data_IF_292110260839
#
_entry.id   IF_292110260839
#
_cell.length_a   1.000
_cell.length_b   1.000
_cell.length_c   1.000
_cell.angle_alpha   90.00
_cell.angle_beta   90.00
_cell.angle_gamma   90.00
#
_symmetry.space_group_name_H-M   'P 1'
#
loop_
_entity.id
_entity.type
_entity.pdbx_description
1 polymer ?
#
# COMPACT_ATOMS: atom_id res chain seq x y z
N UNK A 1 11.08 34.42 -2.67
CA UNK A 1 12.02 33.51 -4.38
C UNK A 1 11.93 32.20 -4.14
N UNK A 2 12.64 31.14 -4.26
CA UNK A 2 12.63 29.68 -3.79
C UNK A 2 14.22 29.79 -3.69
N UNK A 3 14.43 28.85 -2.00
CA UNK A 3 15.60 28.66 -1.28
C UNK A 3 16.04 27.22 -0.89
N UNK A 4 15.01 26.47 -1.35
CA UNK A 4 15.26 24.82 -1.21
C UNK A 4 14.14 24.31 -1.93
N UNK A 5 14.52 23.28 -2.30
CA UNK A 5 13.43 21.52 -2.35
C UNK A 5 14.30 20.32 -2.30
N UNK A 6 13.03 19.43 -1.71
CA UNK A 6 13.73 18.53 -1.53
C UNK A 6 12.48 17.38 -1.75
N UNK A 7 12.62 16.34 -2.34
CA UNK A 7 12.06 14.73 -2.66
C UNK A 7 11.41 14.31 -1.11
N UNK A 8 10.40 13.77 -1.12
CA UNK A 8 9.68 13.07 0.09
C UNK A 8 8.83 12.13 -0.61
N UNK A 9 8.58 11.15 0.28
CA UNK A 9 7.27 10.11 -0.10
C UNK A 9 6.15 9.80 -0.53
N UNK A 10 5.41 9.32 -1.29
CA UNK A 10 4.25 9.89 -1.93
C UNK A 10 4.21 10.62 -3.45
N UNK A 11 5.39 10.57 -4.19
CA UNK A 11 5.72 11.24 -5.43
C UNK A 11 5.63 12.66 -4.55
N UNK A 12 6.03 13.56 -3.99
CA UNK A 12 5.84 14.74 -3.67
C UNK A 12 7.15 15.54 -3.51
N UNK A 13 7.04 16.52 -3.71
CA UNK A 13 8.17 17.73 -3.65
C UNK A 13 7.50 19.08 -2.51
N UNK A 14 8.53 19.34 -1.98
CA UNK A 14 8.17 20.40 -0.92
C UNK A 14 9.35 21.47 -1.30
N UNK A 15 8.94 22.02 -1.74
CA UNK A 15 9.41 23.70 -2.13
C UNK A 15 9.69 24.96 -1.39
N UNK A 16 10.25 25.32 -0.51
CA UNK A 16 10.47 26.54 0.42
C UNK A 16 11.25 27.90 0.17
N UNK A 17 10.66 28.60 0.71
CA UNK A 17 11.43 30.22 -0.25
C UNK A 17 11.15 31.34 0.72
N UNK A 18 10.54 32.79 0.41
CA UNK A 18 10.12 33.69 0.43
C UNK A 18 9.37 34.54 -0.50
N UNK A 19 8.67 35.45 0.02
CA UNK A 19 7.58 36.57 -1.08
C UNK A 19 6.66 35.80 -1.77
N UNK A 20 5.75 34.79 -1.25
CA UNK A 20 4.63 34.03 -1.21
C UNK A 20 4.59 32.66 -0.41
N UNK A 21 4.10 32.00 -0.80
CA UNK A 21 4.10 30.51 0.20
C UNK A 21 5.26 30.30 0.58
N UNK A 22 5.27 30.16 2.02
CA UNK A 22 7.00 29.78 2.02
C UNK A 22 7.30 28.65 2.32
N UNK A 23 5.99 27.41 2.45
CA UNK A 23 6.41 26.42 2.24
C UNK A 23 5.26 25.23 1.36
N UNK A 24 5.85 24.99 0.37
CA UNK A 24 4.27 23.68 -0.28
C UNK A 24 4.87 22.70 -0.08
N UNK A 25 3.81 21.85 -0.37
CA UNK A 25 3.70 20.66 -1.03
C UNK A 25 3.63 20.42 -2.28
N UNK A 26 4.10 19.56 -3.26
CA UNK A 26 3.14 19.37 -4.26
C UNK A 26 3.66 17.73 -5.38
N UNK A 27 2.62 17.66 -5.71
CA UNK A 27 2.65 16.13 -6.12
C UNK A 27 3.05 16.27 -7.30
N UNK A 28 3.94 15.26 -7.92
CA UNK A 28 4.79 15.51 -8.77
C UNK A 28 4.15 14.00 -9.60
N UNK A 29 3.27 13.07 -9.04
CA UNK A 29 2.86 11.79 -9.69
C UNK A 29 2.79 11.87 -11.23
N UNK A 30 2.80 12.98 -12.04
CA UNK A 30 2.56 13.15 -13.14
C UNK A 30 3.68 14.73 -13.48
N UNK A 31 4.69 14.24 -13.45
CA UNK A 31 5.97 15.00 -13.77
C UNK A 31 5.65 16.21 -14.45
N UNK A 32 4.81 15.84 -15.60
CA UNK A 32 4.39 17.07 -16.91
C UNK A 32 3.26 17.88 -16.37
N UNK A 33 2.91 17.50 -15.40
CA UNK A 33 1.58 18.37 -14.59
C UNK A 33 1.33 18.14 -12.89
N UNK A 34 2.62 18.61 -12.41
CA UNK A 34 2.48 19.06 -10.86
C UNK A 34 1.45 19.60 -10.54
N UNK A 35 1.51 19.44 -9.22
CA UNK A 35 -0.19 19.57 -8.55
C UNK A 35 -0.34 20.07 -7.00
N UNK A 36 -0.16 21.23 -6.59
CA UNK A 36 -0.34 21.47 -5.44
C UNK A 36 -1.48 20.32 -4.07
N UNK A 37 -0.58 20.72 -3.08
CA UNK A 37 -1.21 19.68 -2.53
C UNK A 37 -1.60 20.31 -1.31
N UNK A 38 -0.56 20.84 -0.60
CA UNK A 38 -0.38 21.50 0.61
C UNK A 38 0.20 22.32 0.51
N UNK A 39 0.59 23.25 1.54
CA UNK A 39 1.48 24.62 1.85
C UNK A 39 1.20 25.19 3.79
N UNK A 40 1.91 25.77 3.77
CA UNK A 40 1.83 26.62 5.01
C UNK A 40 2.84 28.33 5.06
N UNK A 41 2.18 29.37 4.82
CA UNK A 41 2.48 30.38 4.87
C UNK A 41 3.42 30.89 6.76
N UNK A 42 4.59 31.01 6.50
CA UNK A 42 5.27 31.38 8.08
C UNK A 42 5.87 33.04 7.98
N UNK A 43 5.37 33.79 7.05
CA UNK A 43 5.46 35.19 6.98
C UNK A 43 6.97 35.49 7.44
N UNK A 44 8.06 34.77 7.81
CA UNK A 44 9.28 35.11 7.75
C UNK A 44 10.31 34.24 7.16
N UNK A 45 9.62 34.07 5.85
CA UNK A 45 10.92 32.92 4.85
C UNK A 45 11.07 31.90 5.61
N UNK A 46 11.09 30.86 4.54
CA UNK A 46 11.97 29.40 4.92
C UNK A 46 13.27 29.53 4.15
N UNK A 47 14.30 29.15 4.97
CA UNK A 47 16.02 29.37 4.28
C UNK A 47 16.24 28.01 4.19
N UNK A 48 15.76 26.96 5.07
CA UNK A 48 16.97 25.48 4.60
C UNK A 48 15.08 24.55 4.86
N UNK A 49 15.51 23.26 4.73
CA UNK A 49 14.31 22.50 4.63
C UNK A 49 15.28 21.13 4.82
N UNK A 50 14.55 20.29 5.58
CA UNK A 50 14.96 18.80 5.75
C UNK A 50 13.46 17.96 5.59
N UNK A 51 13.76 16.60 5.30
CA UNK A 51 12.41 15.88 5.55
C UNK A 51 12.90 14.64 6.32
N UNK A 52 12.50 13.78 7.04
CA UNK A 52 12.39 12.20 7.50
C UNK A 52 11.61 11.63 7.38
N UNK A 53 11.00 10.48 7.24
CA UNK A 53 10.46 9.64 7.15
C UNK A 53 10.85 8.67 8.89
N UNK A 54 10.08 8.40 9.78
CA UNK A 54 10.52 7.50 10.90
C UNK A 54 9.90 6.00 10.85
N UNK A 55 10.72 5.11 11.18
CA UNK A 55 10.12 3.92 11.42
C UNK A 55 8.50 3.30 11.37
N UNK A 56 8.55 4.17 12.15
CA UNK A 56 6.81 4.04 12.41
C UNK A 56 5.83 4.74 11.24
N UNK A 57 6.53 5.02 10.26
CA UNK A 57 5.65 5.76 9.18
C UNK A 57 5.27 7.09 9.13
N UNK A 58 5.56 7.88 10.94
CA UNK A 58 5.26 9.14 10.80
C UNK A 58 6.44 10.36 9.70
N UNK A 59 6.01 11.00 9.17
CA UNK A 59 6.70 12.12 8.61
C UNK A 59 7.11 13.26 8.90
N UNK A 60 8.63 13.76 8.76
CA UNK A 60 8.47 14.99 9.89
C UNK A 60 9.07 15.84 8.34
N UNK A 61 8.93 17.42 8.02
CA UNK A 61 9.97 18.35 7.62
C UNK A 61 10.18 19.21 8.78
N UNK A 62 11.48 19.29 8.87
CA UNK A 62 12.52 20.68 9.47
C UNK A 62 12.69 21.58 8.79
N UNK A 63 12.53 22.67 9.21
CA UNK A 63 12.42 24.15 8.46
C UNK A 63 13.73 24.89 9.31
N UNK A 64 14.48 25.40 8.55
CA UNK A 64 14.68 27.33 9.35
C UNK A 64 13.96 27.83 8.87
N UNK A 65 13.52 28.95 9.90
CA UNK A 65 12.65 30.07 8.98
C UNK A 65 13.59 31.45 9.45
N UNK A 66 12.98 32.82 8.96
CA UNK A 66 13.66 34.13 9.02
C UNK A 66 13.42 34.43 10.31
N UNK A 67 12.33 33.69 11.46
CA UNK A 67 12.12 33.63 13.20
C UNK A 67 13.40 34.16 13.59
N UNK A 68 13.46 34.90 14.47
CA UNK A 68 14.44 34.78 15.40
C UNK A 68 13.61 34.13 16.74
N UNK A 69 12.62 34.13 16.74
CA UNK A 69 12.43 33.71 18.26
C UNK A 69 11.24 32.16 17.90
N UNK A 70 11.79 31.78 16.61
CA UNK A 70 11.58 30.76 16.23
C UNK A 70 11.76 30.19 14.96
N UNK A 71 13.10 30.08 14.70
CA UNK A 71 14.33 29.81 13.88
C UNK A 71 13.96 27.90 13.02
N UNK A 72 14.40 27.57 14.35
CA UNK A 72 13.98 25.90 14.27
C UNK A 72 12.36 26.03 14.17
N UNK A 73 11.49 25.11 13.12
CA UNK A 73 10.43 24.99 13.34
C UNK A 73 10.24 22.98 12.60
N UNK A 74 9.17 22.37 13.19
CA UNK A 74 9.16 21.08 12.79
C UNK A 74 7.52 21.02 11.98
N UNK A 75 7.84 20.83 11.36
CA UNK A 75 5.72 20.00 10.41
C UNK A 75 5.71 18.63 10.54
N UNK A 76 4.58 18.33 11.08
CA UNK A 76 4.33 16.97 10.43
C UNK A 76 3.89 17.02 9.65
N UNK A 77 4.49 15.99 8.89
CA UNK A 77 3.90 15.60 7.28
C UNK A 77 2.45 14.43 7.30
N UNK A 78 1.68 14.74 6.23
CA UNK A 78 0.32 13.58 6.37
C UNK A 78 -0.19 13.73 6.93
N UNK A 79 -1.29 12.71 6.79
CA UNK A 79 -2.59 12.13 8.20
C UNK A 79 -1.41 11.14 9.21
N UNK A 80 -1.16 11.69 9.90
CA UNK A 80 -0.15 11.04 11.05
C UNK A 80 -0.70 9.98 11.63
N UNK A 81 -0.60 8.50 10.67
CA UNK A 81 -1.11 7.64 11.10
C UNK A 81 -0.01 6.31 10.99
N UNK A 82 0.37 5.28 11.55
CA UNK A 82 1.14 4.11 11.23
C UNK A 82 0.53 3.15 10.13
N UNK A 83 1.44 3.93 8.22
CA UNK A 83 1.22 3.09 7.57
C UNK A 83 1.89 1.64 7.48
N UNK A 84 1.40 0.64 7.32
CA UNK A 84 1.27 -0.87 7.45
C UNK A 84 2.16 -1.10 5.96
N UNK A 85 3.30 -1.10 5.97
CA UNK A 85 4.20 -1.83 4.37
C UNK A 85 2.85 -2.81 3.92
N UNK A 86 3.32 -3.76 4.58
CA UNK A 86 2.22 -5.18 4.79
C UNK A 86 0.93 -5.33 5.02
N UNK A 87 0.35 -6.09 4.37
CA UNK A 87 -1.26 -6.63 5.62
C UNK A 87 -1.20 -8.18 4.88
N UNK A 88 -1.59 -8.73 5.61
CA UNK A 88 -2.72 -10.34 5.29
C UNK A 88 -3.83 -10.24 5.97
N UNK A 89 -4.88 -11.16 4.73
CA UNK A 89 -5.99 -11.61 5.09
C UNK A 89 -6.17 -13.06 4.77
N UNK A 90 -6.53 -13.67 6.08
CA UNK A 90 -7.08 -14.99 5.62
C UNK A 90 -8.96 -15.18 5.77
N UNK A 91 -9.53 -15.63 4.62
CA UNK A 91 -10.91 -15.75 4.27
C UNK A 91 -11.46 -16.85 5.55
N UNK A 92 -12.80 -17.21 5.67
CA UNK A 92 -13.67 -18.02 6.09
C UNK A 92 -13.22 -18.86 5.66
N UNK A 93 -13.59 -20.26 5.77
CA UNK A 93 -13.76 -21.61 5.19
C UNK A 93 -15.20 -21.40 4.71
N UNK A 94 -15.26 -21.46 2.77
CA UNK A 94 -15.85 -22.03 2.34
C UNK A 94 -16.54 -23.44 2.05
N UNK A 95 -17.59 -23.67 2.58
CA UNK A 95 -17.90 -25.50 2.88
C UNK A 95 -19.41 -25.88 2.22
N UNK A 96 -19.44 -26.23 0.74
CA UNK A 96 -20.44 -26.75 -0.17
C UNK A 96 -21.28 -27.91 0.40
N UNK A 97 -20.86 -28.53 1.53
CA UNK A 97 -21.29 -29.73 1.98
C UNK A 97 -20.82 -31.23 1.30
N UNK A 98 -20.15 -31.20 0.76
CA UNK A 98 -19.56 -32.48 0.05
C UNK A 98 -18.06 -32.09 -0.46
N UNK A 99 -17.78 -33.28 -0.68
CA UNK A 99 -16.16 -33.32 -1.58
C UNK A 99 -16.40 -32.70 -2.68
N UNK A 100 -15.66 -32.14 -3.78
CA UNK A 100 -16.14 -30.95 -4.67
C UNK A 100 -14.25 -31.23 -5.43
N UNK A 101 -13.83 -30.86 -6.52
CA UNK A 101 -13.03 -30.08 -7.03
C UNK A 101 -12.99 -28.83 -7.39
N UNK A 102 -11.92 -27.91 -6.42
CA UNK A 102 -12.24 -26.24 -6.91
C UNK A 102 -10.89 -26.48 -8.45
N UNK A 103 -12.00 -25.29 -9.43
CA UNK A 103 -11.00 -25.54 -10.51
C UNK A 103 -10.05 -24.47 -10.62
N UNK A 104 -10.65 -22.99 -10.59
CA UNK A 104 -10.21 -21.46 -10.90
C UNK A 104 -10.67 -20.53 -9.99
N UNK A 105 -9.95 -19.29 -9.43
CA UNK A 105 -9.83 -18.49 -8.65
C UNK A 105 -10.38 -17.19 -9.73
N UNK A 106 -10.90 -16.05 -9.65
CA UNK A 106 -10.54 -14.76 -9.68
C UNK A 106 -10.96 -13.96 -9.10
N UNK A 107 -10.03 -12.94 -8.62
CA UNK A 107 -10.12 -12.01 -7.76
C UNK A 107 -9.82 -10.48 -8.43
N UNK A 108 -10.71 -9.87 -7.65
CA UNK A 108 -10.53 -8.23 -8.34
C UNK A 108 -9.93 -7.03 -6.96
N UNK A 109 -9.16 -6.42 -7.23
CA UNK A 109 -8.97 -5.00 -6.32
C UNK A 109 -8.54 -3.86 -7.14
N UNK A 110 -8.14 -3.02 -6.76
CA UNK A 110 -7.13 -1.72 -6.58
C UNK A 110 -5.60 -1.96 -6.43
N UNK A 111 -4.86 -1.74 -7.39
CA UNK A 111 -3.49 -1.87 -7.26
C UNK A 111 -2.93 -0.67 -8.00
N UNK A 112 -2.94 -0.04 -6.72
CA UNK A 112 -2.19 1.61 -7.57
C UNK A 112 -1.04 1.40 -7.80
N UNK A 113 -0.19 2.36 -8.63
CA UNK A 113 1.45 1.91 -8.54
C UNK A 113 2.32 2.00 -7.44
N UNK A 114 3.73 1.33 -6.85
CA UNK A 114 4.03 1.05 -5.85
C UNK A 114 3.12 0.08 -4.48
N UNK A 115 1.80 -0.52 -5.11
CA UNK A 115 1.37 -1.57 -4.46
C UNK A 115 1.57 -2.87 -5.34
N UNK A 116 1.12 -3.98 -4.40
CA UNK A 116 1.15 -5.36 -4.91
C UNK A 116 -0.37 -5.75 -4.03
N UNK A 117 -1.40 -6.73 -4.43
CA UNK A 117 -1.83 -7.36 -4.10
C UNK A 117 -2.09 -9.22 -4.59
N UNK A 118 -1.40 -10.04 -4.02
CA UNK A 118 -1.27 -11.41 -4.27
C UNK A 118 -2.27 -12.11 -3.29
N UNK A 119 -2.67 -13.42 -3.99
CA UNK A 119 -3.16 -14.73 -3.31
C UNK A 119 -2.66 -15.92 -2.88
N UNK A 120 -2.67 -16.76 -1.95
CA UNK A 120 -2.68 -17.96 -2.32
C UNK A 120 -4.19 -18.44 -1.71
N UNK A 121 -4.33 -20.05 -1.92
CA UNK A 121 -5.44 -20.65 -1.82
C UNK A 121 -5.26 -22.24 -1.03
N UNK A 122 -6.17 -22.57 -0.26
CA UNK A 122 -5.89 -23.90 0.73
C UNK A 122 -7.14 -24.67 0.22
N UNK A 123 -6.91 -26.15 -0.11
CA UNK A 123 -8.25 -26.79 -0.01
C UNK A 123 -8.19 -27.91 1.08
N UNK A 124 -8.92 -27.84 2.08
CA UNK A 124 -8.81 -29.21 3.03
C UNK A 124 -10.33 -30.47 2.78
N UNK A 125 -9.94 -31.28 3.19
CA UNK A 125 -10.69 -32.64 3.34
C UNK A 125 -11.38 -32.75 4.46
N UNK A 126 -10.83 -31.60 5.33
CA UNK A 126 -11.49 -32.36 6.81
C UNK A 126 -11.93 -31.24 7.73
N UNK A 127 -11.87 -29.71 6.54
CA UNK A 127 -12.05 -28.68 7.33
C UNK A 127 -11.74 -28.01 8.36
N UNK A 128 -10.53 -28.57 8.77
CA UNK A 128 -9.67 -28.10 9.92
C UNK A 128 -8.27 -28.00 9.16
N UNK A 129 -7.50 -28.42 8.84
CA UNK A 129 -6.52 -28.56 7.91
C UNK A 129 -6.01 -27.38 7.13
N UNK A 130 -5.32 -26.52 6.61
CA UNK A 130 -5.21 -26.03 5.77
C UNK A 130 -3.52 -25.54 4.99
N UNK A 131 -3.78 -25.89 3.99
CA UNK A 131 -1.95 -25.76 3.56
C UNK A 131 -2.14 -24.62 2.20
N UNK A 132 -1.61 -23.44 2.51
CA UNK A 132 -1.89 -22.40 1.40
C UNK A 132 -0.76 -22.31 0.46
N UNK A 133 -1.04 -22.61 -0.61
CA UNK A 133 -0.16 -22.47 -2.01
C UNK A 133 -0.50 -21.53 -2.96
N UNK A 134 0.51 -21.28 -4.20
CA UNK A 134 0.00 -20.63 -5.25
C UNK A 134 0.13 -21.39 -6.14
N UNK A 135 0.07 -21.13 -7.97
CA UNK A 135 -0.43 -21.41 -9.18
C UNK A 135 0.67 -22.68 -8.99
N UNK A 136 1.57 -23.14 -8.36
CA UNK A 136 2.93 -24.19 -8.45
C UNK A 136 2.47 -25.49 -7.81
N UNK A 137 1.42 -25.20 -6.83
CA UNK A 137 1.50 -26.15 -5.72
C UNK A 137 2.49 -25.63 -4.81
N UNK A 138 3.12 -24.65 -4.53
CA UNK A 138 4.52 -24.77 -3.19
C UNK A 138 3.87 -23.74 -2.31
N UNK A 139 4.42 -23.09 -1.25
CA UNK A 139 3.69 -21.83 -0.76
C UNK A 139 4.87 -20.86 -0.96
N UNK A 140 5.33 -20.90 -1.64
CA UNK A 140 6.25 -19.92 -2.17
C UNK A 140 5.78 -18.89 -3.15
N UNK A 141 4.92 -19.16 -4.38
CA UNK A 141 4.08 -18.85 -5.63
C UNK A 141 2.91 -17.94 -4.66
N UNK A 142 2.43 -16.92 -6.22
CA UNK A 142 0.87 -16.43 -5.24
C UNK A 142 0.47 -16.28 -6.99
N UNK A 143 -1.15 -16.28 -6.36
CA UNK A 143 -1.83 -15.48 -7.45
C UNK A 143 -1.96 -14.44 -7.60
N UNK A 144 -1.75 -13.74 -9.24
CA UNK A 144 -1.88 -12.11 -9.46
C UNK A 144 -3.32 -11.78 -9.48
N UNK A 145 -3.60 -10.95 -9.45
CA UNK A 145 -5.29 -10.10 -9.96
C UNK A 145 -4.86 -10.76 -11.17
N UNK A 146 -6.59 -11.01 -11.15
CA UNK A 146 -7.12 -12.06 -12.26
C UNK A 146 -7.03 -13.81 -11.92
N UNK A 147 -6.12 -13.86 -10.91
CA UNK A 147 -6.40 -15.34 -10.60
C UNK A 147 -5.97 -16.34 -11.75
N UNK A 148 -6.09 -17.48 -11.10
CA UNK A 148 -5.28 -18.47 -12.58
C UNK A 148 -6.30 -19.99 -11.97
N UNK A 149 -5.95 -20.57 -12.20
CA UNK A 149 -6.26 -22.20 -12.27
C UNK A 149 -5.84 -22.38 -10.60
N UNK A 150 -6.04 -23.98 -9.97
CA UNK A 150 -5.87 -24.50 -8.66
C UNK A 150 -4.37 -25.22 -9.33
N UNK A 151 -3.66 -25.42 -8.22
CA UNK A 151 -2.76 -26.71 -9.02
C UNK A 151 -3.53 -27.69 -8.99
N UNK A 152 -3.24 -28.96 -9.98
CA UNK A 152 -3.47 -30.29 -9.41
C UNK A 152 -3.03 -30.94 -8.35
N UNK A 153 -4.19 -31.95 -7.27
CA UNK A 153 -3.39 -32.27 -6.29
C UNK A 153 -3.34 -31.56 -4.75
N UNK A 154 -4.11 -30.15 -5.13
CA UNK A 154 -4.03 -29.06 -4.48
C UNK A 154 -5.31 -28.56 -4.24
N UNK A 155 -6.31 -29.42 -5.59
CA UNK A 155 -7.79 -28.60 -5.65
C UNK A 155 -8.49 -29.39 -5.81
N UNK A 156 -8.89 -30.43 -4.76
CA UNK A 156 -9.39 -31.58 -4.56
C UNK A 156 -9.91 -31.63 -2.28
N UNK A 157 -11.10 -31.38 -2.30
CA UNK A 157 -10.94 -31.59 -0.96
C UNK A 157 -12.74 -31.13 -0.45
N UNK A 158 -13.03 -30.47 0.61
CA UNK A 158 -14.70 -30.09 1.02
C UNK A 158 -14.18 -29.04 1.20
N UNK A 159 -13.49 -28.18 2.30
CA UNK A 159 -13.68 -26.74 2.42
C UNK A 159 -12.66 -26.29 1.69
N UNK A 160 -12.46 -24.83 1.34
CA UNK A 160 -11.63 -23.76 0.22
C UNK A 160 -11.92 -22.27 1.28
N UNK A 161 -10.36 -22.10 1.31
CA UNK A 161 -10.01 -20.97 1.78
C UNK A 161 -9.03 -19.91 0.87
N UNK A 162 -8.90 -18.66 0.83
CA UNK A 162 -7.76 -18.15 0.59
C UNK A 162 -7.13 -16.89 1.33
N UNK A 163 -5.62 -16.94 1.05
CA UNK A 163 -4.80 -16.00 1.86
C UNK A 163 -4.65 -14.98 1.24
N UNK A 164 -4.73 -13.66 1.39
CA UNK A 164 -4.46 -12.29 1.00
C UNK A 164 -2.90 -11.71 1.55
N UNK A 165 -2.18 -11.15 0.19
CA UNK A 165 -1.04 -10.77 1.17
C UNK A 165 -0.95 -9.25 0.59
N UNK A 166 -1.25 -8.34 1.02
CA UNK A 166 -1.15 -6.48 0.49
C UNK A 166 -0.03 -6.39 0.87
N UNK A 167 0.61 -5.48 -0.07
CA UNK A 167 1.81 -4.51 0.30
C UNK A 167 2.12 -3.52 -0.38
N UNK A 168 2.56 -2.70 0.01
CA UNK A 168 3.29 -1.20 -0.49
C UNK A 168 4.57 -0.91 -0.17
N UNK A 169 5.07 0.04 -1.13
CA UNK A 169 6.04 0.54 -1.28
C UNK A 169 6.15 1.83 -0.66
N UNK A 170 5.15 3.02 -1.01
CA UNK A 170 4.61 4.07 -1.05
C UNK A 170 3.78 4.35 0.36
N UNK A 171 3.59 5.04 1.34
CA UNK A 171 3.25 5.07 2.32
C UNK A 171 1.57 6.28 2.03
N UNK A 172 1.64 6.80 1.18
CA UNK A 172 0.51 6.91 0.84
C UNK A 172 -0.63 6.70 -0.27
N UNK A 173 -0.29 5.01 -0.48
CA UNK A 173 -0.77 4.38 -1.53
C UNK A 173 -0.92 2.95 -0.90
N UNK A 174 -2.64 2.57 -0.74
CA UNK A 174 -2.66 1.00 -0.70
C UNK A 174 -3.49 0.77 -1.35
N UNK A 175 -3.27 -1.10 -1.59
CA UNK A 175 -3.63 -2.10 -2.62
C UNK A 175 -5.61 -2.34 -1.45
N UNK A 176 -6.45 -2.36 -2.51
CA UNK A 176 -7.75 -2.79 -1.98
C UNK A 176 -7.83 -4.01 -2.61
N UNK A 177 -8.65 -5.04 -1.98
CA UNK A 177 -9.22 -6.14 -2.34
C UNK A 177 -10.92 -6.13 -2.13
N UNK A 178 -11.63 -6.83 -3.47
CA UNK A 178 -12.71 -6.38 -3.51
C UNK A 178 -13.33 -7.53 -3.30
N UNK A 179 -13.23 -8.54 -3.84
CA UNK A 179 -13.70 -10.20 -4.05
C UNK A 179 -12.68 -10.94 -4.83
N UNK A 180 -13.29 -12.33 -4.14
CA UNK A 180 -12.56 -13.77 -5.27
C UNK A 180 -14.10 -14.19 -5.33
N UNK A 181 -13.80 -14.90 -6.35
CA UNK A 181 -15.02 -15.80 -6.89
C UNK A 181 -13.76 -17.10 -6.97
N UNK A 182 -14.36 -18.57 -6.65
CA UNK A 182 -13.78 -19.43 -6.68
C UNK A 182 -14.87 -20.83 -8.05
N UNK A 183 -14.53 -21.64 -8.65
CA UNK A 183 -15.50 -22.26 -8.86
C UNK A 183 -15.06 -23.64 -9.24
N UNK A 184 -16.01 -24.01 -8.55
CA UNK A 184 -15.72 -25.80 -8.27
C UNK A 184 -16.96 -26.92 -9.10
N UNK A 185 -16.29 -27.68 -9.24
CA UNK A 185 -17.16 -29.06 -9.29
C UNK A 185 -17.31 -30.26 -8.80
N UNK A 186 -18.69 -30.97 -8.72
CA UNK A 186 -18.74 -32.02 -7.95
C UNK A 186 -17.62 -33.47 -7.99
#
# INVERSE_FOLDING_TARGET
MPKGVIGVSGNKLIVVGSGGEEYQVVDVTTEGSPSRCGGLNVDTGVNGVASVMEQDGDAYSYIITGDAGAEFRTIAGGPGGRYSSSGTFESAALDPGYSTSYNRISFTGATPSETTLTAQTAVSVDCQSYTFVGPDGTSGTFYSVTGGSLPLGYNTGRCFKYKLYLTTTDAGTTPVFYDLTVNYSP
#
